data_IF_315097658206
#
_entry.id   IF_315097658206
#
_cell.length_a   1.000
_cell.length_b   1.000
_cell.length_c   1.000
_cell.angle_alpha   90.00
_cell.angle_beta   90.00
_cell.angle_gamma   90.00
#
_symmetry.space_group_name_H-M   'P 1'
#
loop_
_entity.id
_entity.type
_entity.pdbx_description
1 polymer ?
#
# COMPACT_ATOMS: atom_id res chain seq x y z
N UNK A 1 21.23 -3.27 -13.21
CA UNK A 1 19.79 -2.31 -13.34
C UNK A 1 18.17 -2.61 -13.59
N UNK A 2 17.66 -3.22 -14.64
CA UNK A 2 16.70 -3.82 -14.75
C UNK A 2 16.20 -5.29 -13.67
N UNK A 3 17.57 -6.39 -13.29
CA UNK A 3 17.56 -6.94 -12.23
C UNK A 3 17.48 -6.75 -11.01
N UNK A 4 18.13 -5.46 -10.96
CA UNK A 4 18.32 -5.24 -9.34
C UNK A 4 17.00 -4.38 -8.91
N UNK A 5 16.35 -3.70 -10.11
CA UNK A 5 15.10 -3.08 -9.78
C UNK A 5 13.70 -4.11 -9.47
N UNK A 6 14.40 -5.39 -10.35
CA UNK A 6 13.29 -6.71 -10.25
C UNK A 6 13.78 -6.88 -9.04
N UNK A 7 14.65 -7.60 -8.14
CA UNK A 7 14.82 -7.82 -6.99
C UNK A 7 14.19 -6.95 -5.68
N UNK A 8 14.55 -5.97 -5.77
CA UNK A 8 14.03 -4.78 -4.87
C UNK A 8 12.60 -4.74 -4.92
N UNK A 9 11.86 -4.55 -5.85
CA UNK A 9 10.29 -4.73 -6.02
C UNK A 9 9.66 -6.38 -5.19
N UNK A 10 10.27 -7.24 -6.05
CA UNK A 10 9.99 -8.67 -5.37
C UNK A 10 9.94 -8.52 -3.77
N UNK A 11 11.45 -8.29 -3.22
CA UNK A 11 11.48 -8.18 -1.73
C UNK A 11 10.63 -7.71 -1.31
N UNK A 12 10.14 -6.10 -1.43
CA UNK A 12 9.29 -5.49 -1.08
C UNK A 12 7.36 -5.89 -1.09
N UNK A 13 7.37 -6.28 -2.18
CA UNK A 13 6.46 -7.37 -2.13
C UNK A 13 6.13 -8.30 -1.58
N UNK A 14 7.09 -9.02 -1.42
CA UNK A 14 7.17 -10.39 -0.52
C UNK A 14 7.26 -10.04 1.05
N UNK A 15 7.82 -8.82 1.49
CA UNK A 15 7.75 -8.28 2.57
C UNK A 15 5.92 -8.29 3.09
N UNK A 16 5.50 -7.31 1.88
CA UNK A 16 4.31 -6.71 2.36
C UNK A 16 2.85 -8.25 2.22
N UNK A 17 3.37 -8.99 1.70
CA UNK A 17 2.45 -10.23 0.98
C UNK A 17 2.68 -11.17 2.70
N UNK A 18 3.63 -11.30 3.33
CA UNK A 18 4.04 -11.77 4.33
C UNK A 18 3.40 -10.89 6.04
N UNK A 19 3.66 -9.63 6.25
CA UNK A 19 3.57 -8.77 7.02
C UNK A 19 1.94 -9.17 6.64
N UNK A 20 1.14 -8.55 6.10
CA UNK A 20 -0.56 -8.54 5.26
C UNK A 20 -1.36 -9.89 6.12
N UNK A 21 -0.67 -11.37 5.31
CA UNK A 21 -0.93 -12.29 5.98
C UNK A 21 -0.79 -13.02 7.92
N UNK A 22 -0.46 -11.97 8.40
CA UNK A 22 -0.58 -12.00 9.94
C UNK A 22 -1.85 -11.34 10.88
N UNK A 23 -2.19 -12.46 11.41
CA UNK A 23 -3.39 -12.02 12.46
C UNK A 23 -3.10 -10.59 12.85
N UNK A 24 -4.57 -9.75 12.61
CA UNK A 24 -5.13 -8.64 12.63
C UNK A 24 -4.59 -7.90 11.91
N UNK A 25 -3.56 -7.74 10.91
CA UNK A 25 -2.78 -7.13 9.71
C UNK A 25 -4.09 -6.14 8.32
N UNK A 26 -4.41 -7.15 8.30
CA UNK A 26 -5.56 -7.05 7.50
C UNK A 26 -6.55 -6.35 7.47
N UNK A 27 -7.45 -6.54 8.89
CA UNK A 27 -8.47 -5.54 9.53
C UNK A 27 -7.83 -4.51 10.00
N UNK A 28 -6.34 -4.22 10.26
CA UNK A 28 -6.23 -2.61 11.12
C UNK A 28 -6.01 -1.70 9.79
N UNK A 29 -5.54 -2.52 8.74
CA UNK A 29 -5.01 -1.93 7.31
C UNK A 29 -6.25 -1.48 6.61
N UNK A 30 -7.46 -1.91 6.90
CA UNK A 30 -8.86 -1.71 6.32
C UNK A 30 -9.26 -1.12 6.89
N UNK A 31 -8.98 -1.08 8.73
CA UNK A 31 -9.86 0.43 9.31
C UNK A 31 -8.65 1.19 8.99
N UNK A 32 -7.29 1.52 9.42
CA UNK A 32 -6.55 2.75 8.57
C UNK A 32 -7.24 3.80 7.67
N UNK A 33 -7.19 2.87 6.60
CA UNK A 33 -7.49 3.43 4.97
C UNK A 33 -9.02 3.62 5.48
N UNK A 34 -10.02 3.45 5.89
CA UNK A 34 -11.20 3.74 5.91
C UNK A 34 -11.60 4.98 6.30
N UNK A 35 -10.63 4.49 8.32
CA UNK A 35 -11.25 5.88 9.25
C UNK A 35 -10.33 7.20 8.89
N UNK A 36 -8.86 7.27 8.24
CA UNK A 36 -7.96 7.63 8.28
C UNK A 36 -7.37 8.27 6.73
N UNK A 37 -8.21 6.98 5.81
CA UNK A 37 -7.67 7.35 4.17
C UNK A 37 -6.21 7.12 3.87
N UNK A 38 -5.70 6.65 4.63
CA UNK A 38 -4.31 6.15 5.03
C UNK A 38 -3.80 4.90 3.87
N UNK A 39 -2.42 5.38 2.74
CA UNK A 39 -2.10 4.07 2.40
C UNK A 39 -1.28 3.24 2.44
N UNK A 40 -2.00 2.16 2.54
CA UNK A 40 -1.84 0.68 2.95
C UNK A 40 -0.09 0.19 2.53
N UNK A 41 -0.32 1.20 0.94
CA UNK A 41 1.14 0.51 0.49
C UNK A 41 2.33 1.72 1.17
N UNK A 42 1.74 2.77 1.10
CA UNK A 42 3.23 3.70 1.87
C UNK A 42 3.16 2.89 3.01
N UNK A 43 2.56 2.86 4.24
CA UNK A 43 2.27 1.90 5.27
C UNK A 43 3.65 0.64 5.61
N UNK A 44 3.27 0.04 4.18
CA UNK A 44 3.92 -1.38 4.24
C UNK A 44 5.56 -1.02 3.66
N UNK A 45 5.57 0.07 2.83
CA UNK A 45 7.37 0.58 2.92
C UNK A 45 7.68 1.34 3.98
N UNK A 46 6.44 2.04 4.92
CA UNK A 46 7.71 2.13 6.12
C UNK A 46 7.99 0.96 7.44
N UNK A 47 7.00 0.04 7.14
CA UNK A 47 7.29 -1.15 7.77
C UNK A 47 9.27 -1.53 7.52
N UNK A 48 8.78 -2.22 5.86
CA UNK A 48 9.57 -2.50 5.23
C UNK A 48 11.01 -1.31 5.24
N UNK A 49 11.09 -0.55 5.31
CA UNK A 49 12.08 0.42 5.47
C UNK A 49 12.68 0.54 6.84
N UNK A 50 11.89 0.44 7.83
CA UNK A 50 12.51 -0.24 8.97
C UNK A 50 12.80 -1.45 9.41
N UNK A 51 12.35 -2.66 8.83
CA UNK A 51 12.85 -3.85 9.32
C UNK A 51 14.54 -3.92 8.28
N UNK A 52 14.78 -3.07 7.37
CA UNK A 52 16.33 -2.49 7.11
C UNK A 52 17.13 -1.97 7.68
N UNK A 53 16.28 -1.07 8.75
CA UNK A 53 17.31 0.04 9.73
C UNK A 53 16.97 1.29 8.60
N UNK A 54 16.47 1.56 7.71
CA UNK A 54 16.43 3.12 7.02
C UNK A 54 15.58 3.56 7.43
N UNK A 55 15.63 4.70 7.87
CA UNK A 55 14.87 6.09 8.28
C UNK A 55 14.52 6.57 6.88
N UNK A 56 13.06 6.72 6.72
CA UNK A 56 12.75 7.48 5.31
C UNK A 56 12.60 9.28 5.64
N UNK A 57 13.60 9.98 5.52
CA UNK A 57 13.11 11.60 5.70
C UNK A 57 11.95 11.92 5.22
N UNK A 58 11.57 13.27 5.19
CA UNK A 58 10.52 13.78 5.07
C UNK A 58 10.49 13.78 3.46
N UNK A 59 11.84 14.39 2.57
CA UNK A 59 11.50 14.67 1.10
C UNK A 59 11.85 13.27 0.22
N UNK A 60 11.52 12.19 0.82
CA UNK A 60 11.13 10.50 0.59
C UNK A 60 10.06 10.13 0.41
N UNK A 61 8.92 10.81 1.78
CA UNK A 61 7.47 11.22 1.24
C UNK A 61 7.19 11.70 0.95
N UNK A 62 7.67 12.72 0.31
CA UNK A 62 7.64 14.20 -0.69
C UNK A 62 7.23 13.66 -2.00
N UNK A 63 8.71 12.79 -2.31
CA UNK A 63 9.01 11.81 -3.50
C UNK A 63 7.91 10.87 -3.95
N UNK A 64 7.79 10.28 -2.71
CA UNK A 64 6.64 8.87 -3.09
C UNK A 64 5.45 9.80 -3.17
N UNK A 65 4.91 10.58 -2.26
CA UNK A 65 2.98 10.98 -2.70
C UNK A 65 3.46 11.74 -4.43
N UNK A 66 4.55 12.31 -4.73
CA UNK A 66 4.33 13.29 -5.90
C UNK A 66 4.07 12.23 -7.28
N UNK A 67 4.80 10.90 -7.10
CA UNK A 67 4.83 10.37 -7.99
C UNK A 67 3.66 8.72 -7.99
N UNK A 68 3.08 8.32 -6.38
CA UNK A 68 1.60 8.02 -6.63
C UNK A 68 0.64 8.58 -6.39
N UNK A 69 0.38 9.64 -6.42
CA UNK A 69 -0.69 10.98 -6.26
C UNK A 69 -1.60 10.73 -7.40
N UNK A 70 -0.90 10.65 -8.77
CA UNK A 70 -1.23 10.66 -10.28
C UNK A 70 -2.22 9.87 -10.14
N UNK A 71 -1.73 8.08 -10.02
CA UNK A 71 -1.93 6.74 -10.37
C UNK A 71 -3.62 6.64 -9.42
N UNK A 72 -3.00 7.00 -7.98
CA UNK A 72 -3.78 6.71 -6.79
C UNK A 72 -5.50 7.68 -7.48
N UNK A 73 -5.10 8.97 -7.30
CA UNK A 73 -6.48 10.11 -7.93
C UNK A 73 -7.08 9.32 -9.21
N UNK A 74 -6.13 8.60 -10.23
CA UNK A 74 -7.05 8.49 -11.37
C UNK A 74 -7.58 7.36 -11.50
N UNK A 75 -6.60 6.21 -10.76
CA UNK A 75 -7.16 4.96 -10.48
C UNK A 75 -7.58 4.10 -9.22
N UNK A 76 -6.91 4.06 -8.19
CA UNK A 76 -7.39 3.69 -7.13
C UNK A 76 -8.68 4.24 -6.34
N UNK A 77 -8.67 5.34 -6.09
CA UNK A 77 -9.61 6.10 -5.23
C UNK A 77 -11.27 5.68 -6.34
N UNK A 78 -11.42 5.64 -7.87
CA UNK A 78 -12.09 5.43 -9.14
C UNK A 78 -12.73 4.11 -8.30
N UNK A 79 -11.96 3.14 -8.92
CA UNK A 79 -12.37 1.99 -8.29
C UNK A 79 -12.39 1.53 -6.53
N UNK A 80 -11.68 1.95 -5.46
CA UNK A 80 -12.38 1.93 -4.09
C UNK A 80 -14.15 2.83 -4.24
N UNK A 81 -14.14 3.75 -4.69
CA UNK A 81 -15.53 4.67 -4.89
C UNK A 81 -16.16 3.41 -5.65
N UNK A 82 -16.81 2.74 -6.44
CA UNK A 82 -17.54 1.94 -7.34
C UNK A 82 -17.26 0.32 -6.53
N UNK A 83 -16.45 0.05 -5.75
CA UNK A 83 -16.68 -1.46 -4.79
C UNK A 83 -17.37 -0.94 -3.70
N UNK A 84 -17.17 0.70 -2.95
CA UNK A 84 -18.15 0.98 -2.05
C UNK A 84 -19.57 0.85 -2.48
N UNK A 85 -19.54 1.28 -3.50
CA UNK A 85 -21.55 1.61 -4.29
C UNK A 85 -21.74 0.11 -4.73
N UNK A 86 -20.72 -0.96 -5.09
CA UNK A 86 -21.47 -2.62 -5.04
C UNK A 86 -21.50 -3.06 -3.97
N UNK A 87 -20.78 -2.79 -3.21
CA UNK A 87 -20.72 -3.34 -1.41
C UNK A 87 -22.03 -3.23 -1.31
N UNK A 88 -22.56 -2.35 -0.90
CA UNK A 88 -23.78 -1.14 -0.90
C UNK A 88 -25.17 -2.13 -1.08
N UNK A 89 -24.59 -2.09 -2.94
CA UNK A 89 -25.84 -2.79 -3.33
C UNK A 89 -25.95 -4.54 -3.61
N UNK A 90 -24.98 -5.28 -2.76
CA UNK A 90 -25.30 -6.69 -2.91
C UNK A 90 -26.55 -7.17 -2.08
N UNK A 91 -26.95 -6.69 -1.31
CA UNK A 91 -28.32 -7.44 -0.57
C UNK A 91 -29.17 -7.60 -1.92
N UNK A 92 -29.59 -6.65 -2.58
CA UNK A 92 -30.53 -6.82 -3.43
C UNK A 92 -30.59 -7.86 -5.12
N UNK A 93 -29.16 -7.40 -5.11
CA UNK A 93 -28.58 -8.83 -6.06
C UNK A 93 -27.31 -9.23 -5.41
N UNK A 94 -27.47 -10.31 -4.94
CA UNK A 94 -26.27 -11.06 -4.13
C UNK A 94 -25.55 -11.65 -5.59
N UNK A 95 -25.64 -12.22 -6.62
CA UNK A 95 -25.06 -12.64 -7.47
C UNK A 95 -24.43 -11.80 -8.87
N UNK A 96 -25.51 -10.75 -9.23
CA UNK A 96 -24.37 -9.92 -10.72
C UNK A 96 -23.99 -9.25 -10.13
N UNK A 97 -24.42 -8.26 -8.56
CA UNK A 97 -23.72 -7.23 -8.33
C UNK A 97 -22.31 -8.40 -7.23
N UNK A 98 -22.53 -9.15 -6.71
CA UNK A 98 -21.30 -9.60 -6.05
C UNK A 98 -20.65 -10.19 -6.88
N UNK A 99 -20.49 -10.83 -8.01
CA UNK A 99 -19.61 -11.25 -9.19
C UNK A 99 -19.04 -9.95 -9.84
N UNK A 100 -19.96 -8.48 -9.78
CA UNK A 100 -19.33 -7.25 -10.30
C UNK A 100 -17.99 -6.62 -9.15
N UNK A 101 -18.88 -6.81 -7.72
CA UNK A 101 -17.55 -6.38 -6.72
C UNK A 101 -16.70 -7.39 -6.81
N UNK A 102 -16.55 -8.53 -6.78
CA UNK A 102 -15.48 -9.39 -6.40
C UNK A 102 -14.30 -8.92 -7.75
N UNK A 103 -15.03 -8.60 -9.08
CA UNK A 103 -13.87 -8.38 -10.19
C UNK A 103 -13.31 -7.30 -9.99
N UNK A 104 -14.21 -6.10 -9.21
CA UNK A 104 -13.95 -4.19 -9.15
C UNK A 104 -12.93 -4.38 -7.92
N UNK A 105 -12.95 -5.60 -6.88
CA UNK A 105 -11.84 -5.80 -5.94
C UNK A 105 -10.90 -6.21 -6.63
N UNK A 106 -10.75 -7.27 -7.24
CA UNK A 106 -9.04 -7.70 -7.83
C UNK A 106 -8.80 -6.55 -8.49
N UNK A 107 -9.30 -5.84 -9.36
CA UNK A 107 -8.72 -4.50 -10.21
C UNK A 107 -8.38 -3.53 -9.38
N UNK A 108 -9.14 -3.51 -8.25
CA UNK A 108 -8.13 -2.95 -6.85
C UNK A 108 -6.96 -2.74 -6.47
N UNK A 109 -7.25 -4.46 -6.06
CA UNK A 109 -5.64 -4.97 -5.39
C UNK A 109 -4.12 -4.91 -6.66
N UNK A 110 -4.57 -5.23 -7.97
CA UNK A 110 -3.86 -4.88 -9.36
C UNK A 110 -3.23 -3.40 -9.34
N UNK A 111 -4.00 -2.97 -8.70
CA UNK A 111 -3.98 -1.24 -8.81
C UNK A 111 -3.33 -0.72 -7.66
N UNK A 112 -3.15 -1.16 -6.31
CA UNK A 112 -2.15 -1.14 -5.52
C UNK A 112 -0.87 -2.08 -5.75
N UNK A 113 -0.56 -3.18 -6.45
CA UNK A 113 0.53 -3.86 -6.68
C UNK A 113 1.19 -2.92 -7.69
N UNK A 114 0.75 -2.04 -8.50
CA UNK A 114 1.15 -0.90 -9.25
C UNK A 114 1.57 -0.40 -8.93
N UNK A 115 0.78 0.41 -7.93
CA UNK A 115 1.63 1.58 -7.29
C UNK A 115 2.48 0.61 -6.35
N UNK A 116 2.76 -0.40 -5.58
CA UNK A 116 3.43 -0.53 -4.99
C UNK A 116 5.43 -0.76 -5.94
N UNK A 117 5.06 -0.97 -7.11
CA UNK A 117 5.83 -1.22 -8.12
C UNK A 117 6.27 0.39 -8.51
N UNK A 118 5.23 1.36 -8.42
CA UNK A 118 5.90 3.06 -8.67
C UNK A 118 6.75 3.03 -7.60
N UNK A 119 6.68 2.58 -6.30
CA UNK A 119 7.02 3.04 -5.09
C UNK A 119 8.18 2.65 -4.91
N UNK A 120 8.57 1.07 -5.51
CA UNK A 120 9.87 -0.12 -5.41
C UNK A 120 10.73 1.02 -6.25
N UNK A 121 10.77 1.64 -7.79
CA UNK A 121 11.18 2.31 -8.77
C UNK A 121 11.62 3.38 -8.22
N UNK A 122 11.14 3.85 -7.58
CA UNK A 122 11.59 5.40 -6.94
C UNK A 122 12.53 5.71 -6.41
N UNK A 123 11.85 4.76 -4.50
CA UNK A 123 12.86 4.64 -3.71
C UNK A 123 13.73 3.16 -3.80
N UNK A 124 14.89 3.39 -3.08
CA UNK A 124 15.58 2.03 -3.29
C UNK A 124 15.99 1.99 -1.63
N UNK A 125 15.43 1.06 -0.96
CA UNK A 125 15.57 0.66 0.41
C UNK A 125 17.20 -0.15 0.76
N UNK A 126 17.83 -0.10 0.91
CA UNK A 126 19.20 -1.00 1.06
C UNK A 126 19.15 -2.26 1.95
N UNK A 127 19.66 -2.99 2.21
CA UNK A 127 19.32 -3.73 3.10
C UNK A 127 20.34 -3.72 4.19
N UNK A 128 20.17 -3.43 5.51
CA UNK A 128 20.56 -3.50 6.73
C UNK A 128 20.43 -4.31 7.46
N UNK A 129 20.33 -4.15 8.93
CA UNK A 129 19.73 -4.82 10.47
C UNK A 129 18.49 -3.80 10.71
N UNK A 130 17.40 -4.79 11.00
CA UNK A 130 16.29 -4.18 11.67
C UNK A 130 16.59 -3.14 12.60
N UNK A 131 15.74 -1.98 12.83
CA UNK A 131 15.30 -1.27 14.06
C UNK A 131 13.77 -1.08 14.11
N UNK A 132 13.61 -1.72 15.37
CA UNK A 132 12.41 -1.13 15.64
C UNK A 132 11.94 -0.13 15.94
N UNK A 133 13.14 0.94 16.39
CA UNK A 133 12.42 2.72 16.39
C UNK A 133 12.83 2.98 15.42
N UNK A 134 13.46 2.92 14.15
CA UNK A 134 13.50 3.13 13.38
C UNK A 134 11.89 2.96 12.63
N UNK A 135 11.35 1.93 12.58
CA UNK A 135 10.00 1.72 12.05
C UNK A 135 9.28 2.29 12.97
N UNK A 136 9.18 2.91 13.97
CA UNK A 136 8.08 3.55 14.33
C UNK A 136 8.35 4.91 14.28
N UNK A 137 9.37 5.58 13.74
CA UNK A 137 9.31 6.48 13.37
C UNK A 137 9.67 6.63 11.95
N UNK A 138 9.64 6.22 11.45
CA UNK A 138 8.86 5.83 10.09
C UNK A 138 7.35 5.83 9.95
N UNK A 139 6.76 5.55 11.11
CA UNK A 139 5.18 5.26 10.92
C UNK A 139 4.62 6.39 11.08
N UNK A 140 5.34 6.84 12.53
CA UNK A 140 5.05 8.31 13.35
C UNK A 140 5.21 9.75 12.02
N UNK A 141 5.90 9.45 11.11
CA UNK A 141 6.39 10.78 10.22
C UNK A 141 5.33 10.48 9.17
N UNK A 142 5.13 8.91 8.79
CA UNK A 142 4.34 9.13 7.38
C UNK A 142 2.24 9.37 8.38
N UNK A 143 2.08 9.14 9.54
CA UNK A 143 0.56 9.46 10.29
C UNK A 143 0.86 10.86 10.13
N UNK A 144 2.04 11.90 10.57
CA UNK A 144 1.93 13.17 10.47
C UNK A 144 1.73 13.80 9.23
N UNK A 145 2.10 13.51 8.04
CA UNK A 145 2.00 14.01 6.73
C UNK A 145 0.54 13.78 6.08
N UNK A 146 0.22 12.84 6.84
CA UNK A 146 -1.38 12.05 6.13
C UNK A 146 -2.22 12.98 6.11
#
# INVERSE_FOLDING_TARGET
MADDLKKHFDALWQYTLAAYKREGVPATCLALQDRYGLDVNVLFLCLFAGARGHELPTHEFALIDDIVAPWKEGVIHPLRSVRRLLKARIPSSPELVGTLYRNVLTSEIKAEEHEHYLIATTLRIPAGAADDAITAVNLVRYFRLS
#
